data_IF_122902043688
#
_entry.id   IF_122902043688
#
_cell.length_a   1.000
_cell.length_b   1.000
_cell.length_c   1.000
_cell.angle_alpha   90.00
_cell.angle_beta   90.00
_cell.angle_gamma   90.00
#
_symmetry.space_group_name_H-M   'P 1'
#
loop_
_entity.id
_entity.type
_entity.pdbx_description
1 polymer ?
#
# COMPACT_ATOMS: atom_id res chain seq x y z
N UNK A 1 -42.40 3.33 -20.75
CA UNK A 1 -42.17 2.83 -19.11
C UNK A 1 -41.79 4.28 -18.64
N UNK A 2 -42.53 4.61 -18.15
CA UNK A 2 -42.31 5.79 -17.13
C UNK A 2 -41.18 5.66 -15.83
N UNK A 3 -40.05 6.34 -15.19
CA UNK A 3 -39.75 6.33 -14.21
C UNK A 3 -39.41 7.71 -14.22
N UNK A 4 -40.11 8.06 -12.62
CA UNK A 4 -40.31 9.35 -11.92
C UNK A 4 -39.21 9.79 -11.42
N UNK A 5 -38.23 10.73 -11.22
CA UNK A 5 -37.40 11.24 -10.63
C UNK A 5 -37.99 12.24 -9.26
N UNK A 6 -37.82 11.73 -8.06
CA UNK A 6 -38.61 12.99 -7.44
C UNK A 6 -37.78 13.79 -6.49
N UNK A 7 -37.50 14.96 -7.31
CA UNK A 7 -36.96 16.21 -6.90
C UNK A 7 -37.38 16.56 -5.22
N UNK A 8 -36.86 16.25 -4.30
CA UNK A 8 -37.67 16.89 -2.87
C UNK A 8 -37.05 18.16 -2.75
N UNK A 9 -37.63 19.37 -2.80
CA UNK A 9 -37.60 20.87 -2.22
C UNK A 9 -36.80 20.90 -0.83
N UNK A 10 -35.47 21.88 -0.79
CA UNK A 10 -35.25 22.19 0.51
C UNK A 10 -35.75 23.37 1.20
N UNK A 11 -36.36 23.32 1.81
CA UNK A 11 -37.21 24.99 1.88
C UNK A 11 -36.99 25.29 3.06
N UNK A 12 -35.78 26.24 2.99
CA UNK A 12 -35.10 27.50 4.37
C UNK A 12 -36.65 27.65 5.09
N UNK A 13 -36.97 27.10 6.30
CA UNK A 13 -37.65 27.99 7.50
C UNK A 13 -36.72 28.39 8.20
N UNK A 14 -36.53 30.17 7.89
CA UNK A 14 -36.30 31.21 9.01
C UNK A 14 -37.17 31.30 9.95
N UNK A 15 -37.10 30.69 11.13
CA UNK A 15 -37.72 30.81 12.08
C UNK A 15 -36.85 31.96 13.30
N UNK A 16 -38.30 32.82 13.64
CA UNK A 16 -37.66 34.17 13.96
C UNK A 16 -37.66 33.77 15.66
N UNK A 17 -37.00 33.44 16.63
CA UNK A 17 -37.32 33.04 17.98
C UNK A 17 -37.58 34.41 18.35
N UNK A 18 -38.91 34.73 18.65
CA UNK A 18 -38.91 36.53 19.55
C UNK A 18 -38.67 35.21 21.01
N UNK A 19 -38.73 35.87 22.33
CA UNK A 19 -38.12 35.47 23.47
C UNK A 19 -39.30 35.56 23.97
N UNK A 20 -40.10 34.54 23.90
CA UNK A 20 -40.85 34.21 25.68
C UNK A 20 -40.52 33.12 26.54
N UNK A 21 -40.37 33.29 27.59
CA UNK A 21 -40.07 32.20 28.59
C UNK A 21 -40.75 31.27 28.99
N UNK A 22 -40.43 30.07 28.87
CA UNK A 22 -41.16 28.84 29.00
C UNK A 22 -40.11 28.00 29.46
N UNK A 23 -41.09 27.45 30.94
CA UNK A 23 -40.10 26.57 31.99
C UNK A 23 -39.59 25.76 31.35
N UNK A 24 -38.18 25.99 30.94
CA UNK A 24 -37.22 25.00 30.94
C UNK A 24 -37.81 23.37 31.81
N UNK A 25 -37.49 22.40 31.07
CA UNK A 25 -38.43 20.72 31.55
C UNK A 25 -37.17 20.32 31.61
N UNK A 26 -36.82 19.45 32.85
CA UNK A 26 -35.85 18.42 32.70
C UNK A 26 -35.94 17.47 31.68
N UNK A 27 -36.73 17.41 30.23
CA UNK A 27 -36.94 16.64 29.78
C UNK A 27 -36.00 16.74 28.36
N UNK A 28 -36.00 18.01 28.35
CA UNK A 28 -34.71 18.60 27.13
C UNK A 28 -33.17 18.09 27.47
N UNK A 29 -32.86 18.57 28.83
CA UNK A 29 -31.04 17.91 29.58
C UNK A 29 -31.21 16.61 29.12
N UNK A 30 -32.32 15.88 29.40
CA UNK A 30 -31.83 14.44 29.25
C UNK A 30 -31.62 13.81 27.92
N UNK A 31 -33.02 14.67 26.25
CA UNK A 31 -32.63 14.57 25.14
C UNK A 31 -31.32 14.96 24.99
N UNK A 32 -30.86 16.09 25.16
CA UNK A 32 -29.69 16.53 24.83
C UNK A 32 -28.63 15.53 24.73
N UNK A 33 -28.34 15.32 26.34
CA UNK A 33 -27.16 14.13 26.80
C UNK A 33 -27.29 12.84 25.81
N UNK A 34 -28.66 12.29 25.57
CA UNK A 34 -28.70 10.92 25.14
C UNK A 34 -28.38 11.30 23.29
N UNK A 35 -28.89 12.49 22.59
CA UNK A 35 -27.58 12.75 21.32
C UNK A 35 -26.82 13.17 21.51
N UNK A 36 -26.17 13.73 22.48
CA UNK A 36 -24.91 14.07 22.23
C UNK A 36 -23.33 12.56 22.89
N UNK A 37 -24.35 11.93 23.13
CA UNK A 37 -23.24 10.04 23.38
C UNK A 37 -24.02 9.59 22.29
N UNK A 38 -25.21 9.59 21.69
CA UNK A 38 -25.25 8.97 20.16
C UNK A 38 -24.26 8.94 19.22
N UNK A 39 -23.80 10.68 18.84
CA UNK A 39 -23.45 11.33 18.46
C UNK A 39 -21.48 11.18 18.73
N UNK A 40 -21.56 10.74 19.82
CA UNK A 40 -19.81 10.40 20.37
C UNK A 40 -19.27 8.94 20.05
N UNK A 41 -20.94 7.90 20.09
CA UNK A 41 -20.28 6.76 19.02
C UNK A 41 -20.43 6.53 18.09
N UNK A 42 -21.25 7.49 17.23
CA UNK A 42 -20.99 7.64 16.02
C UNK A 42 -19.78 8.22 15.35
N UNK A 43 -19.12 9.19 16.13
CA UNK A 43 -17.32 9.30 15.83
C UNK A 43 -16.34 8.43 15.77
N UNK A 44 -17.02 8.29 17.25
CA UNK A 44 -15.66 6.94 17.64
C UNK A 44 -15.85 6.06 16.89
N UNK A 45 -17.18 5.58 16.26
CA UNK A 45 -17.49 4.36 14.79
C UNK A 45 -16.83 5.11 13.43
N UNK A 46 -16.94 5.92 12.89
CA UNK A 46 -16.55 7.13 12.50
C UNK A 46 -15.06 6.65 11.83
N UNK A 47 -14.23 7.15 13.07
CA UNK A 47 -12.98 7.57 13.44
C UNK A 47 -12.22 5.81 13.33
N UNK A 48 -12.91 4.66 13.66
CA UNK A 48 -12.13 3.28 13.77
C UNK A 48 -12.31 2.77 12.32
N UNK A 49 -13.60 3.00 11.58
CA UNK A 49 -13.74 2.89 9.92
C UNK A 49 -12.37 3.48 8.98
N UNK A 50 -12.38 4.71 9.47
CA UNK A 50 -11.16 5.92 8.99
C UNK A 50 -9.96 4.87 9.16
N UNK A 51 -9.76 4.42 10.30
CA UNK A 51 -8.37 3.85 10.58
C UNK A 51 -8.54 2.02 9.46
N UNK A 52 -9.62 1.62 9.42
CA UNK A 52 -9.49 0.62 8.29
C UNK A 52 -9.49 0.44 7.03
N UNK A 53 -9.97 1.54 6.73
CA UNK A 53 -9.46 2.02 5.52
C UNK A 53 -8.35 2.69 5.07
N UNK A 54 -7.71 3.52 5.97
CA UNK A 54 -6.42 3.27 6.10
C UNK A 54 -5.30 2.76 5.60
N UNK A 55 -5.50 1.45 6.58
CA UNK A 55 -4.70 0.15 6.63
C UNK A 55 -5.05 -0.67 5.22
N UNK A 56 -6.70 -0.46 4.79
CA UNK A 56 -6.63 -1.13 3.59
C UNK A 56 -5.73 -0.77 2.17
N UNK A 57 -5.90 0.61 2.39
CA UNK A 57 -5.39 1.75 1.62
C UNK A 57 -3.93 1.71 1.40
N UNK A 58 -2.93 0.98 2.61
CA UNK A 58 -1.30 1.05 2.87
C UNK A 58 -1.76 -0.27 1.83
N UNK A 59 -1.85 -1.30 2.05
CA UNK A 59 -1.98 -2.59 1.66
C UNK A 59 -2.34 -2.98 0.29
N UNK A 60 -2.62 -2.40 0.10
CA UNK A 60 -3.23 -1.74 -2.06
C UNK A 60 -2.43 -1.04 -2.54
N UNK A 61 -1.98 0.09 -2.08
CA UNK A 61 -0.10 0.19 -2.69
C UNK A 61 0.63 -0.29 -2.23
N UNK A 62 0.91 -1.56 -1.73
CA UNK A 62 2.14 -2.41 -1.56
C UNK A 62 1.64 -3.34 -2.41
N UNK A 63 -0.05 -3.72 -2.44
CA UNK A 63 -0.27 -4.87 -3.90
C UNK A 63 0.49 -4.16 -5.50
N UNK A 64 0.12 -2.97 -5.34
CA UNK A 64 -0.02 -2.23 -6.20
C UNK A 64 1.50 -2.28 -7.02
N UNK A 65 2.15 -1.63 -6.06
CA UNK A 65 4.09 -2.10 -6.15
C UNK A 65 4.33 -3.09 -6.22
N UNK A 66 4.55 -4.70 -5.97
CA UNK A 66 4.78 -5.63 -5.99
C UNK A 66 4.22 -6.38 -8.17
N UNK A 67 2.88 -5.76 -7.92
CA UNK A 67 2.70 -5.89 -9.12
C UNK A 67 3.61 -5.18 -10.56
N UNK A 68 4.05 -3.55 -10.12
CA UNK A 68 4.51 -3.41 -10.33
C UNK A 68 6.12 -3.60 -10.78
N UNK A 69 6.24 -4.20 -9.68
CA UNK A 69 7.84 -5.31 -9.75
C UNK A 69 7.26 -5.91 -10.57
N UNK A 70 6.68 -6.86 -10.31
CA UNK A 70 6.37 -8.16 -11.22
C UNK A 70 6.68 -7.39 -12.85
N UNK A 71 5.91 -6.99 -13.22
CA UNK A 71 5.55 -6.31 -14.72
C UNK A 71 7.26 -5.81 -15.07
N UNK A 72 8.10 -5.09 -14.31
CA UNK A 72 9.45 -5.06 -14.64
C UNK A 72 10.15 -6.24 -14.88
N UNK A 73 9.84 -7.27 -14.13
CA UNK A 73 10.88 -8.16 -14.19
C UNK A 73 10.28 -8.95 -15.20
N UNK A 74 8.80 -8.90 -15.69
CA UNK A 74 8.37 -9.36 -16.78
C UNK A 74 9.01 -8.71 -18.66
N UNK A 75 9.02 -7.56 -17.73
CA UNK A 75 9.26 -7.00 -19.18
C UNK A 75 11.11 -7.14 -19.51
N UNK A 76 12.10 -7.17 -18.35
CA UNK A 76 13.03 -7.07 -18.69
C UNK A 76 13.04 -9.07 -19.10
N UNK A 77 12.59 -9.93 -18.24
CA UNK A 77 12.39 -11.20 -18.81
C UNK A 77 12.20 -11.58 -20.64
N UNK A 78 11.61 -10.67 -21.11
CA UNK A 78 10.78 -10.82 -22.52
C UNK A 78 11.74 -9.92 -23.44
N UNK A 79 12.79 -8.94 -22.93
CA UNK A 79 14.23 -8.30 -23.46
C UNK A 79 14.75 -9.80 -23.48
N UNK A 80 14.96 -10.21 -22.31
CA UNK A 80 15.96 -10.79 -22.86
C UNK A 80 16.20 -12.18 -23.70
N UNK A 81 14.39 -12.56 -23.72
CA UNK A 81 14.02 -13.47 -24.19
C UNK A 81 14.12 -13.86 -25.86
N UNK A 82 13.89 -11.99 -25.88
CA UNK A 82 13.68 -11.29 -27.27
C UNK A 82 15.23 -11.36 -27.84
N UNK A 83 15.93 -10.83 -27.80
CA UNK A 83 17.49 -11.36 -27.75
C UNK A 83 17.87 -12.62 -28.16
N UNK A 84 17.66 -13.53 -27.00
CA UNK A 84 17.55 -15.49 -27.33
C UNK A 84 17.17 -15.59 -28.71
N UNK A 85 16.03 -15.33 -28.58
CA UNK A 85 14.96 -15.70 -30.27
C UNK A 85 15.67 -15.32 -30.96
N UNK A 86 15.99 -14.03 -30.59
CA UNK A 86 16.97 -13.27 -32.37
C UNK A 86 18.44 -14.16 -32.54
N UNK A 87 19.47 -14.40 -31.59
CA UNK A 87 20.59 -15.06 -32.04
C UNK A 87 20.04 -16.75 -32.26
N UNK A 88 18.81 -17.18 -32.05
CA UNK A 88 18.60 -18.26 -32.53
C UNK A 88 18.27 -18.51 -33.83
N UNK A 89 17.54 -17.39 -34.21
CA UNK A 89 17.02 -17.11 -35.49
C UNK A 89 17.97 -16.92 -36.72
N UNK A 90 18.84 -15.72 -36.01
CA UNK A 90 20.44 -15.79 -37.31
C UNK A 90 21.04 -16.98 -37.26
N UNK A 91 21.65 -17.68 -35.96
CA UNK A 91 22.19 -19.05 -35.88
C UNK A 91 21.42 -20.18 -36.91
N UNK A 92 20.28 -20.17 -36.64
CA UNK A 92 18.90 -21.23 -37.72
C UNK A 92 19.38 -20.43 -39.20
N UNK A 93 19.26 -19.24 -39.64
CA UNK A 93 19.15 -18.47 -40.65
C UNK A 93 20.85 -18.57 -41.74
N UNK A 94 22.09 -18.84 -40.54
CA UNK A 94 23.22 -19.02 -41.24
C UNK A 94 22.88 -20.56 -41.42
N UNK A 95 22.98 -21.59 -40.77
CA UNK A 95 22.84 -23.09 -40.94
C UNK A 95 22.00 -23.21 -42.13
N UNK A 96 21.12 -22.71 -42.38
CA UNK A 96 20.20 -22.87 -43.28
C UNK A 96 20.66 -22.30 -44.67
N UNK A 97 21.46 -21.16 -44.72
CA UNK A 97 22.08 -20.18 -45.62
C UNK A 97 23.37 -21.56 -46.08
N UNK A 98 24.26 -22.16 -44.56
CA UNK A 98 25.27 -22.71 -45.36
C UNK A 98 24.46 -24.19 -45.95
N UNK A 99 23.79 -24.54 -45.61
CA UNK A 99 23.04 -25.68 -46.26
C UNK A 99 22.79 -25.31 -48.11
N UNK A 100 22.32 -24.12 -48.01
CA UNK A 100 22.13 -23.77 -49.41
C UNK A 100 22.93 -22.97 -50.19
N UNK A 101 24.08 -22.54 -49.87
CA UNK A 101 25.20 -21.71 -50.60
C UNK A 101 25.88 -23.01 -50.89
N UNK A 102 26.23 -23.93 -49.98
CA UNK A 102 27.42 -25.45 -50.71
C UNK A 102 26.25 -26.05 -51.82
N UNK A 103 25.08 -25.86 -51.85
CA UNK A 103 24.84 -25.94 -53.35
C UNK A 103 25.14 -27.83 -54.28
N UNK A 104 25.71 -28.51 -52.93
CA UNK A 104 26.29 -29.64 -53.06
C UNK A 104 26.82 -30.50 -52.24
N UNK A 105 26.54 -29.54 -50.80
CA UNK A 105 26.59 -31.20 -49.20
C UNK A 105 25.18 -30.90 -49.34
N UNK A 106 24.40 -31.16 -50.17
CA UNK A 106 22.97 -31.60 -49.65
C UNK A 106 23.05 -32.62 -48.08
N UNK A 107 21.73 -32.69 -47.40
CA UNK A 107 21.88 -33.64 -46.15
C UNK A 107 21.96 -34.97 -46.42
N UNK A 108 21.53 -34.96 -47.52
CA UNK A 108 21.28 -36.23 -48.73
C UNK A 108 22.51 -36.45 -49.21
N UNK A 109 23.83 -35.82 -49.74
CA UNK A 109 24.80 -36.09 -49.56
C UNK A 109 26.19 -36.07 -48.74
N UNK A 110 25.37 -35.58 -47.36
CA UNK A 110 26.52 -35.73 -46.05
C UNK A 110 25.98 -37.31 -45.85
N UNK A 111 24.66 -37.68 -45.67
CA UNK A 111 24.33 -39.33 -45.79
C UNK A 111 24.85 -39.87 -46.80
N UNK A 112 24.98 -39.54 -48.03
CA UNK A 112 25.39 -40.84 -49.25
C UNK A 112 27.45 -40.50 -49.08
N UNK A 113 28.12 -39.46 -48.40
CA UNK A 113 29.44 -39.65 -48.14
C UNK A 113 29.64 -40.40 -46.71
N UNK A 114 28.72 -41.07 -46.23
CA UNK A 114 29.18 -42.30 -45.60
C UNK A 114 30.39 -43.65 -46.22
N UNK A 115 31.33 -43.66 -44.94
CA UNK A 115 32.06 -44.54 -45.39
C UNK A 115 31.81 -46.27 -45.07
N UNK A 116 30.60 -46.46 -44.72
CA UNK A 116 29.87 -47.22 -44.10
C UNK A 116 28.78 -47.50 -43.41
N UNK A 117 27.92 -48.54 -43.41
CA UNK A 117 26.79 -48.16 -42.82
C UNK A 117 26.25 -47.96 -41.62
N UNK A 118 27.26 -48.16 -40.69
CA UNK A 118 27.62 -47.54 -38.96
C UNK A 118 27.84 -45.75 -38.98
N UNK A 119 28.72 -45.38 -40.57
CA UNK A 119 28.89 -43.96 -40.66
C UNK A 119 27.58 -43.39 -40.70
N UNK A 120 27.04 -44.18 -42.02
CA UNK A 120 25.70 -43.86 -42.39
C UNK A 120 24.21 -43.87 -41.45
N UNK A 121 24.70 -44.73 -40.23
CA UNK A 121 23.58 -44.07 -39.22
C UNK A 121 23.77 -43.36 -38.48
N UNK A 122 25.14 -43.19 -38.24
CA UNK A 122 25.19 -42.02 -37.27
C UNK A 122 25.23 -40.77 -38.22
N UNK A 123 25.63 -40.62 -39.29
CA UNK A 123 25.08 -39.72 -40.00
C UNK A 123 23.52 -39.36 -40.02
N UNK A 124 22.74 -40.14 -40.33
CA UNK A 124 21.19 -40.16 -39.99
C UNK A 124 20.75 -39.64 -38.70
N UNK A 125 21.36 -39.99 -37.76
CA UNK A 125 20.57 -40.11 -36.53
C UNK A 125 21.24 -38.13 -35.95
N UNK A 126 22.47 -37.50 -36.59
CA UNK A 126 22.99 -36.44 -36.75
C UNK A 126 21.88 -35.67 -37.40
N UNK A 127 21.49 -35.76 -38.28
CA UNK A 127 20.73 -34.76 -39.11
C UNK A 127 19.08 -34.94 -38.22
N UNK A 128 18.71 -36.11 -37.86
CA UNK A 128 17.55 -36.21 -37.38
C UNK A 128 17.49 -35.15 -35.68
N UNK A 129 18.69 -35.39 -35.47
CA UNK A 129 18.45 -34.79 -33.88
C UNK A 129 18.24 -33.36 -34.17
N UNK A 130 19.53 -32.62 -35.29
CA UNK A 130 19.31 -31.16 -35.58
C UNK A 130 18.50 -30.93 -36.03
N UNK A 131 17.10 -31.42 -36.60
CA UNK A 131 16.20 -30.77 -37.36
C UNK A 131 15.11 -30.71 -36.09
N UNK A 132 15.53 -32.36 -34.88
CA UNK A 132 14.63 -32.18 -34.16
C UNK A 132 14.76 -30.72 -32.87
N UNK A 133 15.63 -30.84 -33.08
CA UNK A 133 16.31 -29.25 -31.98
C UNK A 133 16.06 -27.94 -32.30
N UNK A 134 16.23 -27.88 -33.55
CA UNK A 134 15.40 -26.70 -34.17
C UNK A 134 14.34 -26.59 -34.00
N UNK A 135 13.27 -27.45 -34.38
CA UNK A 135 11.67 -27.64 -34.57
C UNK A 135 11.54 -27.12 -32.61
N UNK A 136 12.07 -28.17 -31.85
CA UNK A 136 11.70 -27.96 -30.58
C UNK A 136 12.54 -26.62 -30.10
N UNK A 137 12.98 -25.66 -30.65
CA UNK A 137 13.70 -24.56 -30.45
C UNK A 137 12.32 -23.54 -31.05
N UNK A 138 12.16 -23.86 -31.76
CA UNK A 138 10.92 -23.16 -32.38
C UNK A 138 9.27 -23.27 -31.60
N UNK A 139 9.06 -23.93 -31.17
CA UNK A 139 8.17 -24.44 -30.61
C UNK A 139 8.16 -24.12 -28.62
N UNK A 140 9.57 -24.18 -28.64
CA UNK A 140 9.92 -23.24 -27.45
C UNK A 140 9.78 -21.89 -27.29
N UNK A 141 10.42 -20.95 -27.96
CA UNK A 141 10.14 -19.75 -28.28
C UNK A 141 8.03 -19.32 -28.27
N UNK A 142 7.78 -20.04 -29.24
CA UNK A 142 6.19 -19.52 -29.38
C UNK A 142 5.88 -19.48 -28.48
N UNK A 143 5.95 -20.95 -27.83
CA UNK A 143 4.86 -20.96 -26.22
C UNK A 143 6.03 -20.11 -25.04
N UNK A 144 7.04 -19.82 -24.96
CA UNK A 144 7.51 -18.27 -24.22
C UNK A 144 6.87 -17.23 -24.62
N UNK A 145 6.57 -16.94 -25.93
CA UNK A 145 5.76 -15.67 -26.52
C UNK A 145 4.03 -15.74 -26.05
N UNK A 146 3.67 -16.66 -26.00
CA UNK A 146 2.35 -16.71 -25.48
C UNK A 146 2.02 -17.13 -24.11
N UNK A 147 2.83 -16.78 -23.38
CA UNK A 147 2.94 -17.51 -22.00
C UNK A 147 3.23 -16.22 -21.49
N UNK A 148 4.08 -15.39 -22.05
CA UNK A 148 4.42 -13.58 -21.33
C UNK A 148 3.50 -12.98 -21.92
N UNK A 149 2.75 -13.13 -23.15
CA UNK A 149 1.68 -12.06 -23.37
C UNK A 149 0.31 -12.63 -22.30
N UNK A 150 -0.16 -14.31 -21.84
CA UNK A 150 -0.60 -13.81 -21.23
C UNK A 150 -0.48 -13.26 -19.75
N UNK A 151 1.02 -13.87 -19.38
CA UNK A 151 1.16 -13.45 -18.02
C UNK A 151 1.56 -11.41 -17.72
N UNK A 152 1.40 -10.87 -18.80
CA UNK A 152 1.14 -9.32 -19.23
C UNK A 152 -0.26 -8.80 -19.08
N UNK A 153 -0.97 -9.64 -19.51
CA UNK A 153 -2.23 -9.05 -19.69
C UNK A 153 -2.87 -9.67 -18.44
N UNK A 154 -2.36 -10.19 -17.89
CA UNK A 154 -2.93 -10.86 -16.00
C UNK A 154 -2.34 -9.37 -15.40
N UNK A 155 -1.53 -9.15 -15.29
CA UNK A 155 -0.55 -8.50 -14.34
C UNK A 155 -1.36 -6.65 -14.91
N UNK A 156 -1.84 -6.55 -16.38
CA UNK A 156 -2.21 -4.96 -16.12
C UNK A 156 -3.84 -4.99 -15.69
N UNK A 157 -4.85 -6.31 -15.93
CA UNK A 157 -5.65 -6.92 -15.41
C UNK A 157 -5.99 -6.83 -13.59
N UNK A 158 -4.90 -6.93 -12.89
CA UNK A 158 -4.57 -7.01 -11.96
C UNK A 158 -4.20 -5.47 -11.29
N UNK A 159 -3.47 -5.07 -11.78
CA UNK A 159 -3.17 -3.59 -11.29
C UNK A 159 -4.18 -2.74 -11.80
N UNK A 160 -5.12 -2.68 -12.96
CA UNK A 160 -6.13 -1.78 -13.13
C UNK A 160 -7.11 -2.00 -12.01
N UNK A 161 -7.43 -3.53 -11.58
CA UNK A 161 -8.65 -3.55 -10.80
C UNK A 161 -8.00 -3.03 -9.19
N UNK A 162 -6.98 -3.18 -9.00
CA UNK A 162 -6.27 -2.26 -7.28
C UNK A 162 -5.94 -0.85 -7.72
N UNK A 163 -6.00 -0.44 -8.81
CA UNK A 163 -5.91 1.10 -9.16
C UNK A 163 -7.67 1.64 -8.83
N UNK A 164 -8.55 1.19 -8.94
CA UNK A 164 -9.79 1.13 -9.15
C UNK A 164 -10.39 1.07 -7.64
N UNK A 165 -9.61 -0.04 -6.88
CA UNK A 165 -10.07 -0.06 -5.28
C UNK A 165 -9.50 0.92 -4.57
N UNK A 166 -8.24 1.29 -5.24
CA UNK A 166 -7.55 2.11 -4.14
C UNK A 166 -8.72 3.94 -4.51
N UNK A 167 -8.86 4.19 -5.95
CA UNK A 167 -9.62 5.04 -5.97
C UNK A 167 -11.01 5.19 -4.84
N UNK A 168 -11.85 4.19 -5.23
CA UNK A 168 -13.09 3.57 -4.03
C UNK A 168 -12.75 3.75 -2.61
N UNK A 169 -11.22 3.48 -2.55
CA UNK A 169 -11.10 3.81 -1.08
C UNK A 169 -10.90 4.82 -0.34
N UNK A 170 -10.20 5.61 -1.41
CA UNK A 170 -9.77 7.05 -1.28
C UNK A 170 -10.92 8.21 -1.01
N UNK A 171 -12.30 7.71 -2.07
CA UNK A 171 -13.52 8.35 -1.97
C UNK A 171 -14.39 8.09 -0.84
N UNK A 172 -13.75 6.61 -0.73
CA UNK A 172 -14.83 6.37 1.02
C UNK A 172 -14.18 7.33 1.93
N UNK A 173 -12.66 7.35 2.20
CA UNK A 173 -12.10 7.47 2.99
C UNK A 173 -12.46 9.33 3.53
N UNK A 174 -12.79 9.75 1.95
CA UNK A 174 -13.15 11.72 1.93
C UNK A 174 -14.68 11.85 2.57
N UNK A 175 -15.51 10.76 2.09
CA UNK A 175 -16.72 10.92 2.27
C UNK A 175 -17.08 10.72 4.29
N UNK A 176 -15.79 9.57 4.83
CA UNK A 176 -16.05 9.32 6.31
C UNK A 176 -15.40 10.93 6.46
N UNK A 177 -14.32 11.23 6.32
CA UNK A 177 -13.57 12.93 6.81
C UNK A 177 -15.07 13.49 7.22
N UNK A 178 -15.55 14.04 6.25
CA UNK A 178 -17.14 14.95 5.98
C UNK A 178 -17.22 14.50 6.71
N UNK A 179 -18.06 13.29 6.95
CA UNK A 179 -19.04 13.09 8.30
C UNK A 179 -18.63 13.29 9.44
N UNK A 180 -17.49 13.05 9.72
CA UNK A 180 -16.63 13.02 10.72
C UNK A 180 -16.61 14.50 11.19
N UNK A 181 -16.47 15.35 10.34
CA UNK A 181 -16.49 16.82 10.60
C UNK A 181 -17.94 17.03 11.04
N UNK A 182 -18.92 17.14 10.55
CA UNK A 182 -20.07 17.45 10.24
C UNK A 182 -20.99 16.84 12.07
N UNK A 183 -20.33 15.48 11.97
CA UNK A 183 -20.32 15.15 13.61
C UNK A 183 -20.09 15.58 14.88
N UNK A 184 -18.73 16.13 14.59
CA UNK A 184 -17.81 17.32 15.43
C UNK A 184 -18.52 18.69 15.67
N UNK A 185 -18.52 18.49 14.61
CA UNK A 185 -19.60 20.00 14.42
C UNK A 185 -20.81 19.97 15.60
N UNK A 186 -21.52 19.00 15.35
CA UNK A 186 -23.19 18.98 15.72
C UNK A 186 -22.33 18.58 17.25
N UNK A 187 -21.56 18.10 17.76
CA UNK A 187 -21.49 17.07 18.67
C UNK A 187 -21.04 19.01 19.59
N UNK A 188 -19.85 19.24 19.10
CA UNK A 188 -19.70 20.64 19.96
C UNK A 188 -21.34 21.81 20.33
N UNK A 189 -21.64 21.83 18.88
CA UNK A 189 -23.02 22.69 19.21
C UNK A 189 -23.82 22.22 20.02
N UNK A 190 -24.37 20.43 20.07
CA UNK A 190 -24.98 20.29 21.45
C UNK A 190 -24.40 20.10 22.79
N UNK A 191 -23.04 19.76 22.91
CA UNK A 191 -22.42 20.53 24.33
C UNK A 191 -22.46 21.58 24.74
N UNK A 192 -22.32 23.14 23.67
CA UNK A 192 -22.55 24.37 24.19
C UNK A 192 -24.04 24.02 24.71
N UNK A 193 -24.78 23.95 23.91
CA UNK A 193 -26.23 23.99 24.60
C UNK A 193 -26.88 23.51 25.97
N UNK A 194 -26.05 21.84 25.99
CA UNK A 194 -26.72 21.06 27.37
C UNK A 194 -25.64 21.78 28.45
N UNK A 195 -24.36 22.92 28.01
CA UNK A 195 -24.05 23.53 29.32
C UNK A 195 -24.71 25.15 29.59
N UNK A 196 -25.12 25.41 28.43
CA UNK A 196 -26.05 26.85 28.73
C UNK A 196 -27.22 26.06 30.10
N UNK A 197 -28.36 25.16 29.42
CA UNK A 197 -28.83 24.49 29.82
C UNK A 197 -28.56 24.44 31.68
N UNK A 198 -27.79 23.48 31.73
CA UNK A 198 -27.20 23.17 33.47
C UNK A 198 -26.97 24.40 33.86
N UNK A 199 -26.24 25.55 33.20
CA UNK A 199 -25.74 26.97 33.80
C UNK A 199 -27.15 27.65 34.44
N UNK A 200 -28.42 27.31 33.47
CA UNK A 200 -29.57 27.97 33.34
C UNK A 200 -30.57 27.34 34.80
N UNK A 201 -30.29 26.21 34.69
CA UNK A 201 -31.11 25.66 35.73
C UNK A 201 -30.30 25.68 37.17
N UNK A 202 -28.86 25.57 37.07
CA UNK A 202 -28.15 26.02 37.97
C UNK A 202 -28.63 27.36 38.98
N UNK A 203 -28.58 28.42 37.98
CA UNK A 203 -29.06 30.03 38.39
C UNK A 203 -30.19 29.71 38.83
N UNK A 204 -31.32 29.32 38.24
CA UNK A 204 -32.82 29.01 38.78
C UNK A 204 -32.92 28.31 40.47
N UNK A 205 -32.23 27.36 40.43
CA UNK A 205 -31.93 26.43 41.79
C UNK A 205 -31.43 27.33 42.97
N UNK A 206 -30.15 28.11 42.50
CA UNK A 206 -29.71 29.02 43.40
C UNK A 206 -30.83 30.43 43.78
N UNK A 207 -31.57 30.65 42.48
CA UNK A 207 -33.04 32.00 42.91
C UNK A 207 -33.73 31.45 43.55
N UNK A 208 -34.29 29.80 43.86
CA UNK A 208 -35.45 29.57 44.22
C UNK A 208 -34.82 29.14 46.12
N UNK A 209 -33.69 28.45 46.08
CA UNK A 209 -33.19 28.16 47.63
C UNK A 209 -32.71 29.82 48.19
N UNK A 210 -32.71 30.91 47.79
CA UNK A 210 -32.33 31.96 47.97
C UNK A 210 -33.70 32.86 48.68
N UNK A 211 -34.83 32.44 47.33
CA UNK A 211 -36.15 33.15 48.28
C UNK A 211 -36.62 31.69 49.18
N UNK A 212 -36.19 30.78 49.16
CA UNK A 212 -36.47 30.13 50.67
C UNK A 212 -36.22 30.83 51.40
N UNK A 213 -34.75 30.59 51.61
CA UNK A 213 -33.65 31.00 52.70
C UNK A 213 -34.69 32.82 52.89
N UNK A 214 -34.59 33.36 52.62
CA UNK A 214 -35.43 34.53 52.65
C UNK A 214 -36.76 34.82 53.03
N UNK A 215 -37.59 33.81 52.73
CA UNK A 215 -38.83 33.17 53.49
C UNK A 215 -38.68 32.90 54.86
N UNK A 216 -37.79 32.07 55.00
CA UNK A 216 -37.51 31.22 55.97
C UNK A 216 -37.19 32.35 57.61
N UNK A 217 -36.04 33.25 56.66
CA UNK A 217 -35.72 34.19 57.98
C UNK A 217 -36.84 35.74 57.80
N UNK A 218 -37.36 35.66 56.96
CA UNK A 218 -38.39 36.24 57.54
C UNK A 218 -40.13 36.21 58.18
N UNK A 219 -40.13 34.65 58.29
CA UNK A 219 -41.02 33.99 59.43
C UNK A 219 -39.82 34.06 60.59
N UNK A 220 -38.73 33.38 60.61
CA UNK A 220 -37.94 33.34 62.04
C UNK A 220 -38.08 34.66 62.56
N UNK A 221 -38.11 35.64 61.73
CA UNK A 221 -37.77 37.56 62.32
C UNK A 221 -39.36 37.67 62.82
N UNK A 222 -40.26 37.64 62.20
CA UNK A 222 -41.70 37.86 63.00
C UNK A 222 -41.91 37.04 64.35
N UNK A 223 -40.97 35.48 64.25
CA UNK A 223 -41.35 35.09 65.61
C UNK A 223 -40.51 35.41 66.84
N UNK A 224 -39.34 36.50 65.82
CA UNK A 224 -38.58 36.58 66.79
C UNK A 224 -39.29 37.89 67.94
N UNK A 225 -39.62 38.50 66.83
CA UNK A 225 -40.27 39.95 67.42
C UNK A 225 -41.18 39.71 68.56
N UNK A 226 -41.72 38.92 68.83
CA UNK A 226 -42.56 38.60 69.59
C UNK A 226 -42.08 37.85 71.56
N UNK A 227 -40.43 37.80 71.09
CA UNK A 227 -39.56 37.35 72.03
C UNK A 227 -38.30 38.77 71.99
N UNK A 228 -38.20 39.18 72.84
CA UNK A 228 -36.82 40.08 73.45
C UNK A 228 -36.73 41.51 72.15
N UNK A 229 -36.84 43.00 72.93
CA UNK A 229 -36.55 43.38 73.69
C UNK A 229 -35.45 42.69 74.79
N UNK A 230 -34.19 43.15 73.98
CA UNK A 230 -33.44 43.22 75.21
C UNK A 230 -31.97 42.80 74.22
N UNK A 231 -30.76 44.24 74.30
CA UNK A 231 -29.62 44.21 74.20
C UNK A 231 -28.97 44.30 72.40
N UNK A 232 -28.07 45.15 73.10
CA UNK A 232 -27.65 46.37 71.98
C UNK A 232 -25.91 45.84 71.84
N UNK A 233 -25.41 46.24 70.97
CA UNK A 233 -23.89 46.36 70.67
C UNK A 233 -22.97 45.38 69.95
N UNK A 234 -21.71 45.35 68.98
CA UNK A 234 -21.27 46.42 69.00
C UNK A 234 -19.99 46.15 68.13
N UNK A 235 -19.27 46.78 66.47
CA UNK A 235 -18.40 46.82 65.84
C UNK A 235 -17.52 45.27 65.93
N UNK A 236 -16.71 44.80 64.88
CA UNK A 236 -15.56 45.87 64.09
C UNK A 236 -14.81 45.59 62.96
N UNK A 237 -14.44 46.40 62.12
CA UNK A 237 -13.88 46.53 60.91
C UNK A 237 -12.48 45.37 60.71
N UNK A 238 -12.42 44.67 59.74
CA UNK A 238 -11.02 45.43 58.47
C UNK A 238 -10.82 44.65 57.83
N UNK A 239 -10.24 44.85 56.38
CA UNK A 239 -8.97 44.83 55.82
C UNK A 239 -8.58 43.38 55.36
N UNK A 240 -7.63 43.35 54.37
CA UNK A 240 -7.42 43.64 52.40
C UNK A 240 -6.47 43.56 52.13
N UNK A 241 -6.83 42.69 50.07
CA UNK A 241 -5.57 42.65 49.53
C UNK A 241 -5.09 41.24 49.47
N UNK A 242 -4.31 41.01 48.66
CA UNK A 242 -3.93 41.46 46.92
C UNK A 242 -3.44 40.28 46.18
N UNK A 243 -2.91 40.69 45.13
CA UNK A 243 -2.70 39.90 43.59
C UNK A 243 -1.31 39.16 43.58
N UNK A 244 -1.09 38.31 43.12
CA UNK A 244 0.11 38.34 41.58
C UNK A 244 -0.04 36.97 41.28
N UNK A 245 1.08 35.92 39.75
CA UNK A 245 0.91 36.61 38.95
C UNK A 245 1.25 35.14 38.13
N UNK A 246 1.48 35.25 36.36
CA UNK A 246 2.81 34.88 36.08
C UNK A 246 2.59 33.47 34.93
N UNK A 247 2.72 32.63 34.13
CA UNK A 247 3.56 33.33 32.50
C UNK A 247 3.52 32.46 31.91
N UNK A 248 3.56 32.40 30.44
CA UNK A 248 4.30 31.64 29.04
C UNK A 248 4.59 30.48 29.12
N UNK A 249 4.12 29.88 27.84
CA UNK A 249 4.61 29.78 26.66
C UNK A 249 5.90 29.18 25.50
N UNK A 250 5.60 28.32 25.20
CA UNK A 250 7.07 27.68 23.64
C UNK A 250 7.68 26.01 23.90
N UNK A 251 7.58 25.39 22.83
CA UNK A 251 8.13 25.58 21.37
C UNK A 251 8.10 24.40 20.92
N UNK A 252 7.75 23.82 19.73
CA UNK A 252 8.50 23.49 18.60
C UNK A 252 9.12 21.82 18.78
N UNK A 253 8.57 21.00 17.41
CA UNK A 253 9.68 19.91 16.68
C UNK A 253 9.19 19.18 15.51
N UNK A 254 9.46 19.67 14.45
CA UNK A 254 9.86 19.11 13.12
C UNK A 254 10.66 18.09 13.02
N UNK A 255 10.30 16.87 11.81
CA UNK A 255 11.34 15.56 11.80
C UNK A 255 10.90 15.39 10.29
N UNK A 256 11.83 15.54 9.30
CA UNK A 256 11.77 15.18 8.18
C UNK A 256 12.39 13.34 8.23
N UNK A 257 11.67 12.91 6.78
CA UNK A 257 12.19 11.96 6.08
C UNK A 257 13.57 11.86 5.56
N UNK A 258 14.25 10.90 5.42
CA UNK A 258 15.73 10.78 5.24
C UNK A 258 15.36 9.13 3.99
N UNK A 259 15.86 9.30 2.40
CA UNK A 259 15.54 8.19 1.60
C UNK A 259 17.12 7.60 2.00
N UNK A 260 16.99 6.50 2.26
CA UNK A 260 17.85 5.35 2.14
C UNK A 260 18.54 4.68 1.33
N UNK A 261 19.83 5.34 0.58
CA UNK A 261 20.34 4.03 -0.11
C UNK A 261 20.46 2.78 0.10
N UNK A 262 20.23 1.54 -0.48
CA UNK A 262 20.34 0.27 -0.89
C UNK A 262 20.27 -0.55 0.32
N UNK A 263 19.14 -1.47 -0.09
CA UNK A 263 18.69 -2.77 0.08
C UNK A 263 19.03 -4.06 -0.80
N UNK A 264 19.11 -5.38 -0.19
CA UNK A 264 19.62 -6.38 -0.77
C UNK A 264 18.23 -6.50 -1.60
N UNK A 265 18.29 -7.27 -2.57
CA UNK A 265 17.69 -8.11 -4.00
C UNK A 265 16.77 -9.18 -2.92
N UNK A 266 14.99 -8.52 -3.19
CA UNK A 266 14.43 -9.18 -2.27
C UNK A 266 13.39 -10.19 -3.32
N UNK A 267 12.79 -11.31 -2.90
CA UNK A 267 11.26 -11.81 -4.18
C UNK A 267 10.47 -10.62 -4.41
N UNK A 268 10.26 -9.90 -3.19
CA UNK A 268 9.16 -8.71 -3.92
C UNK A 268 9.95 -7.38 -4.28
N UNK A 269 10.87 -7.35 -4.17
CA UNK A 269 11.70 -6.28 -5.20
C UNK A 269 12.56 -6.90 -6.36
N UNK A 270 11.90 -6.00 -7.41
CA UNK A 270 12.10 -6.35 -9.08
C UNK A 270 13.49 -5.79 -8.96
N UNK A 271 14.21 -4.77 -8.71
CA UNK A 271 15.64 -4.28 -8.83
C UNK A 271 16.12 -3.47 -8.06
N UNK A 272 17.45 -3.38 -7.89
CA UNK A 272 18.09 -2.86 -6.88
C UNK A 272 19.31 -2.29 -7.77
N UNK A 273 19.70 -0.85 -7.10
CA UNK A 273 21.31 -0.66 -7.21
C UNK A 273 22.14 -0.95 -6.10
N UNK A 274 23.05 -1.79 -6.53
CA UNK A 274 23.82 -1.79 -5.70
C UNK A 274 25.35 -2.16 -5.77
N UNK A 275 26.77 -1.70 -5.77
CA UNK A 275 28.03 -1.87 -5.85
C UNK A 275 28.12 -1.08 -7.02
N UNK A 276 27.60 -0.16 -7.84
CA UNK A 276 27.51 0.38 -9.26
C UNK A 276 26.81 -0.05 -10.02
N UNK A 277 26.23 -0.99 -10.20
CA UNK A 277 25.79 -1.55 -10.96
C UNK A 277 23.74 -1.68 -10.32
N UNK A 278 23.07 -2.22 -11.68
CA UNK A 278 21.79 -2.40 -11.26
C UNK A 278 21.70 -4.22 -10.93
N UNK A 279 21.18 -4.52 -10.20
CA UNK A 279 20.81 -6.13 -10.30
C UNK A 279 19.39 -6.03 -10.37
N UNK A 280 18.94 -7.46 -10.80
CA UNK A 280 17.70 -7.32 -11.42
C UNK A 280 17.57 -9.61 -10.93
N UNK A 281 16.78 -9.81 -11.12
CA UNK A 281 17.02 -11.72 -10.94
C UNK A 281 15.86 -12.54 -12.33
N UNK A 282 16.36 -13.11 -12.24
CA UNK A 282 15.89 -14.28 -13.18
C UNK A 282 15.77 -15.79 -12.68
N UNK A 283 14.34 -15.90 -12.58
CA UNK A 283 13.56 -17.12 -12.21
C UNK A 283 13.97 -18.03 -13.10
N UNK A 284 14.28 -19.51 -12.59
CA UNK A 284 14.30 -20.55 -13.98
C UNK A 284 13.56 -21.19 -14.20
N UNK A 285 11.85 -20.51 -13.08
CA UNK A 285 10.60 -21.19 -13.74
C UNK A 285 9.94 -20.42 -15.50
N UNK A 286 10.99 -19.43 -16.16
CA UNK A 286 10.78 -19.09 -16.94
C UNK A 286 11.55 -19.53 -18.62
N UNK A 287 12.94 -20.82 -18.05
CA UNK A 287 13.13 -21.43 -19.17
C UNK A 287 13.10 -22.63 -19.16
N UNK A 288 12.26 -23.43 -20.40
CA UNK A 288 11.70 -24.77 -20.67
C UNK A 288 13.84 -25.54 -20.65
N UNK A 289 13.46 -26.21 -19.64
CA UNK A 289 14.21 -27.65 -20.55
C UNK A 289 15.68 -26.97 -19.31
N UNK A 290 15.61 -27.95 -18.28
CA UNK A 290 17.13 -27.88 -17.75
C UNK A 290 18.05 -26.84 -17.28
N UNK A 291 18.04 -25.39 -18.10
CA UNK A 291 18.26 -23.97 -17.70
C UNK A 291 20.13 -24.67 -18.43
N UNK A 292 21.00 -23.46 -18.38
CA UNK A 292 22.43 -23.37 -18.50
C UNK A 292 23.21 -24.69 -17.89
N UNK A 293 24.17 -24.80 -18.58
CA UNK A 293 24.76 -26.22 -18.73
C UNK A 293 25.96 -25.46 -16.64
N UNK A 294 25.45 -25.34 -15.68
CA UNK A 294 25.95 -25.22 -14.94
C UNK A 294 26.66 -26.13 -14.12
N UNK A 295 28.16 -26.77 -13.48
CA UNK A 295 28.83 -26.82 -12.53
C UNK A 295 28.21 -27.25 -11.41
N UNK A 296 27.36 -28.38 -10.67
CA UNK A 296 27.16 -28.75 -9.42
C UNK A 296 25.68 -27.65 -8.90
N UNK A 297 24.87 -27.19 -10.04
CA UNK A 297 23.77 -26.57 -9.79
C UNK A 297 23.01 -27.10 -8.88
N UNK A 298 22.73 -26.26 -8.02
CA UNK A 298 21.11 -26.91 -6.81
C UNK A 298 20.63 -24.95 -6.29
N UNK A 299 19.65 -25.45 -6.17
CA UNK A 299 18.93 -24.02 -5.18
C UNK A 299 19.22 -23.99 -4.04
N UNK A 300 19.84 -23.02 -3.25
CA UNK A 300 20.52 -22.99 -2.31
C UNK A 300 19.26 -22.07 -1.19
N UNK A 301 19.16 -22.94 0.53
CA UNK A 301 17.69 -22.24 1.51
C UNK A 301 17.51 -21.02 0.74
N UNK A 302 18.24 -19.85 0.26
CA UNK A 302 17.62 -18.48 0.09
C UNK A 302 17.49 -18.48 -1.10
N UNK A 303 17.28 -19.24 -1.64
CA UNK A 303 16.39 -19.58 -3.25
C UNK A 303 17.21 -18.84 -4.67
N UNK A 304 18.46 -18.91 -4.36
CA UNK A 304 19.41 -18.57 -4.97
C UNK A 304 20.04 -19.75 -5.90
N UNK A 305 20.10 -19.72 -6.87
CA UNK A 305 20.99 -20.49 -8.11
C UNK A 305 22.37 -21.28 -7.53
N UNK A 306 22.88 -21.77 -6.89
CA UNK A 306 24.53 -21.83 -6.63
C UNK A 306 25.18 -22.92 -7.66
N UNK A 307 26.48 -22.88 -7.82
CA UNK A 307 27.69 -23.59 -8.54
C UNK A 307 27.99 -24.89 -7.62
N UNK A 308 28.84 -25.42 -8.00
CA UNK A 308 29.37 -26.30 -7.03
C UNK A 308 30.46 -25.72 -6.05
N UNK A 309 30.56 -24.31 -6.48
CA UNK A 309 32.17 -23.93 -5.35
C UNK A 309 31.14 -23.05 -4.19
N UNK A 310 29.77 -23.05 -4.65
CA UNK A 310 28.88 -22.19 -3.70
C UNK A 310 28.95 -21.17 -4.33
N UNK A 311 29.22 -20.46 -5.17
CA UNK A 311 28.73 -19.02 -6.20
C UNK A 311 27.57 -19.06 -6.64
N UNK A 312 26.67 -17.79 -6.51
CA UNK A 312 25.68 -17.59 -6.86
C UNK A 312 25.87 -17.14 -8.27
N UNK A 313 24.76 -17.94 -9.37
CA UNK A 313 24.81 -17.81 -10.66
C UNK A 313 24.29 -16.76 -10.83
N UNK A 314 24.70 -15.97 -11.96
CA UNK A 314 25.04 -14.65 -12.20
C UNK A 314 24.63 -14.39 -14.23
N UNK A 315 23.91 -13.49 -14.69
CA UNK A 315 24.12 -12.97 -16.00
C UNK A 315 25.17 -11.60 -16.22
N UNK A 316 26.35 -11.26 -16.92
CA UNK A 316 26.62 -10.29 -17.03
C UNK A 316 27.49 -10.00 -18.40
N UNK A 317 26.83 -9.04 -18.93
CA UNK A 317 27.42 -8.55 -20.45
C UNK A 317 28.66 -7.50 -20.15
N UNK A 318 29.24 -6.92 -18.71
CA UNK A 318 30.14 -6.15 -18.78
C UNK A 318 31.35 -6.78 -18.39
N UNK A 319 30.96 -8.51 -17.81
CA UNK A 319 32.54 -9.10 -17.02
C UNK A 319 32.24 -10.82 -17.89
N UNK A 320 33.90 -11.09 -18.27
CA UNK A 320 33.92 -12.34 -18.81
C UNK A 320 32.78 -13.33 -18.04
N UNK A 321 33.00 -14.94 -18.78
CA UNK A 321 32.33 -16.15 -18.36
C UNK A 321 33.35 -16.24 -16.94
N UNK A 322 32.93 -16.64 -15.88
CA UNK A 322 33.68 -17.46 -14.43
C UNK A 322 34.37 -16.21 -14.22
N UNK A 323 33.74 -14.72 -14.08
CA UNK A 323 34.38 -13.90 -13.43
C UNK A 323 33.46 -13.35 -11.92
N UNK A 324 34.20 -13.36 -11.15
CA UNK A 324 33.79 -13.66 -9.47
C UNK A 324 33.23 -12.29 -9.50
N UNK A 325 31.62 -11.84 -9.30
CA UNK A 325 31.71 -10.43 -8.78
C UNK A 325 30.69 -10.24 -7.61
N UNK A 326 30.90 -8.76 -6.68
CA UNK A 326 29.77 -9.10 -6.01
C UNK A 326 28.68 -8.27 -6.38
N UNK A 327 27.39 -8.85 -5.63
CA UNK A 327 25.92 -8.68 -6.02
C UNK A 327 25.42 -8.42 -3.61
N UNK A 328 24.42 -7.92 -4.25
CA UNK A 328 23.72 -7.31 -2.80
C UNK A 328 23.59 -8.96 -2.35
N UNK A 329 23.31 -10.10 -2.44
CA UNK A 329 23.07 -11.21 -2.34
C UNK A 329 24.46 -12.49 -1.97
N UNK A 330 25.68 -11.60 -2.10
CA UNK A 330 26.98 -12.48 -1.96
C UNK A 330 28.06 -12.33 -3.08
N UNK A 331 28.98 -13.27 -2.98
CA UNK A 331 29.77 -13.41 -4.55
C UNK A 331 28.79 -14.38 -5.48
N UNK A 332 28.50 -13.60 -6.66
CA UNK A 332 28.35 -14.43 -8.20
C UNK A 332 29.31 -14.81 -8.73
N UNK A 333 29.15 -15.62 -9.59
CA UNK A 333 30.10 -16.29 -10.55
C UNK A 333 29.41 -16.14 -11.75
N UNK A 334 29.61 -15.60 -12.81
CA UNK A 334 29.24 -15.23 -14.35
C UNK A 334 29.16 -16.46 -14.83
N UNK A 335 27.61 -16.57 -15.25
CA UNK A 335 27.53 -17.91 -16.04
C UNK A 335 26.88 -17.49 -17.43
N UNK A 336 26.57 -16.73 -17.70
CA UNK A 336 25.79 -16.26 -18.60
C UNK A 336 25.86 -14.69 -19.26
N UNK A 337 25.49 -14.20 -20.27
CA UNK A 337 26.22 -13.13 -20.95
C UNK A 337 24.92 -12.50 -21.78
N UNK A 338 23.83 -12.45 -21.26
CA UNK A 338 22.79 -12.13 -21.48
C UNK A 338 21.67 -11.22 -21.22
N UNK A 339 22.34 -10.24 -20.69
CA UNK A 339 21.68 -9.25 -19.95
C UNK A 339 22.45 -7.48 -20.31
N UNK A 340 21.42 -6.64 -19.94
CA UNK A 340 21.86 -5.39 -20.42
C UNK A 340 23.72 -4.86 -19.21
N UNK A 341 23.94 -3.92 -20.46
CA UNK A 341 25.17 -3.60 -19.74
C UNK A 341 25.15 -2.56 -18.55
N UNK A 342 25.73 -2.67 -17.84
CA UNK A 342 25.44 -2.28 -16.38
C UNK A 342 24.49 -2.85 -15.17
N UNK A 343 24.16 -4.18 -15.95
CA UNK A 343 23.48 -4.79 -15.24
C UNK A 343 24.08 -6.31 -14.66
N UNK A 344 23.63 -6.65 -13.20
CA UNK A 344 23.84 -8.18 -13.28
C UNK A 344 22.54 -8.52 -12.83
N UNK A 345 22.13 -9.88 -13.83
CA UNK A 345 21.04 -10.36 -13.29
C UNK A 345 21.27 -12.07 -12.42
N UNK A 346 20.78 -11.88 -11.56
CA UNK A 346 20.93 -12.83 -10.71
C UNK A 346 19.88 -14.03 -10.31
N UNK A 347 20.57 -15.63 -10.67
CA UNK A 347 19.47 -16.54 -11.30
C UNK A 347 18.75 -16.86 -9.59
N UNK A 348 17.77 -16.93 -9.64
CA UNK A 348 16.78 -17.28 -8.52
C UNK A 348 15.57 -18.90 -8.57
N UNK A 349 15.19 -19.02 -7.95
CA UNK A 349 14.08 -20.56 -8.06
C UNK A 349 12.83 -19.41 -7.21
N UNK A 350 12.79 -18.01 -7.34
CA UNK A 350 11.56 -17.55 -6.58
C UNK A 350 10.70 -17.41 -7.61
#
# INVERSE_FOLDING_TARGET
>A
MKRKFNRKFCGILALTVTLVAIPVSATDVQSLENKTNDLQEELEGVNQELLEISNQIEDTEAQIENVNNEMLRLEDSLSISKENEERQYEAMKARIKYMYENDGFSMLEFLCSAESMSDFLNKADFVQNISSYDREKFELLKAMREGIDEQEASLEEEQASLEELESQLKAQQESLEKKAEETSTDLKAFNAQLQALREEEQRKAEEEAAAAAAAAAAAEAASQSASASSSFGSSNENSSGSKDTGSSNSSSGNSGYVYASGGALTPEKGVVYYDGHRETYYSQRVLPGGGLNIPGRHVAEDGTIRDIDGYICVASSDYPRGTIVNTSLGLGKVYDSGCASGTIDIYTDW
#
